data_IF_495512755862
#
_entry.id   IF_495512755862
#
_cell.length_a   1.000
_cell.length_b   1.000
_cell.length_c   1.000
_cell.angle_alpha   90.00
_cell.angle_beta   90.00
_cell.angle_gamma   90.00
#
_symmetry.space_group_name_H-M   'P 1'
#
loop_
_entity.id
_entity.type
_entity.pdbx_description
1 polymer ?
#
# COMPACT_ATOMS: atom_id res chain seq x y z
N UNK A 1 -8.31 24.13 -1.11
CA UNK A 1 -7.44 22.81 -1.50
C UNK A 1 -8.15 21.66 -1.50
N UNK A 2 -7.99 20.42 -2.24
CA UNK A 2 -8.34 19.56 -2.43
C UNK A 2 -7.18 18.00 -1.95
N UNK A 3 -7.38 17.63 -1.26
CA UNK A 3 -6.86 16.08 -1.43
C UNK A 3 -6.79 15.08 -2.19
N UNK A 4 -5.24 15.32 -2.49
CA UNK A 4 -5.44 13.54 -3.54
C UNK A 4 -5.97 12.37 -2.74
N UNK A 5 -6.83 12.02 -3.52
CA UNK A 5 -7.48 10.36 -2.56
C UNK A 5 -6.57 9.29 -3.31
N UNK A 6 -5.78 8.59 -2.25
CA UNK A 6 -5.01 7.60 -2.78
C UNK A 6 -5.39 6.34 -2.30
N UNK A 7 -5.85 4.75 -2.81
CA UNK A 7 -6.36 3.65 -2.29
C UNK A 7 -4.49 3.00 -2.17
N UNK A 8 -4.11 2.34 -0.93
CA UNK A 8 -3.08 1.19 -0.64
C UNK A 8 -3.94 0.03 -0.54
N UNK A 9 -2.69 -0.84 -0.56
CA UNK A 9 -3.05 -2.28 0.30
C UNK A 9 -1.75 -3.01 1.02
N UNK A 10 -2.32 -3.11 2.31
CA UNK A 10 -1.55 -4.09 3.37
C UNK A 10 -2.12 -5.56 2.50
N UNK A 11 -1.32 -5.82 1.68
CA UNK A 11 -1.00 -7.27 1.12
C UNK A 11 -0.42 -8.48 2.00
N UNK A 12 -1.37 -9.24 2.54
CA UNK A 12 -0.67 -10.47 3.72
C UNK A 12 -0.56 -12.18 3.08
N UNK A 13 0.70 -12.13 2.97
CA UNK A 13 0.57 -13.74 3.13
C UNK A 13 1.85 -14.39 4.24
N UNK A 14 0.83 -15.31 4.84
CA UNK A 14 1.53 -15.68 5.85
C UNK A 14 1.62 -14.62 7.04
N UNK A 15 3.13 -14.60 7.48
CA UNK A 15 3.17 -13.51 8.11
C UNK A 15 3.87 -11.98 7.60
N UNK A 16 3.95 -12.40 6.79
CA UNK A 16 4.75 -11.07 5.26
C UNK A 16 3.46 -10.23 4.74
N UNK A 17 4.08 -8.96 4.41
CA UNK A 17 3.60 -8.21 4.28
C UNK A 17 4.37 -7.91 2.96
N UNK A 18 3.40 -7.24 1.60
CA UNK A 18 4.14 -6.82 0.36
C UNK A 18 4.31 -5.52 0.47
N UNK A 19 5.55 -5.09 0.06
CA UNK A 19 5.79 -3.99 0.13
C UNK A 19 6.65 -3.56 -1.52
N UNK A 20 6.20 -2.84 -1.89
CA UNK A 20 6.93 -2.06 -3.31
C UNK A 20 8.01 -0.74 -3.54
N UNK A 21 8.76 -1.11 -4.74
CA UNK A 21 9.36 0.27 -4.73
C UNK A 21 9.36 0.88 -5.76
N UNK A 22 9.47 2.36 -5.35
CA UNK A 22 8.66 3.37 -6.22
C UNK A 22 10.00 3.57 -7.50
N UNK A 23 9.67 3.64 -8.87
CA UNK A 23 10.41 3.70 -9.85
C UNK A 23 11.35 4.91 -9.78
N UNK A 24 12.55 4.92 -9.75
CA UNK A 24 13.79 6.16 -10.07
C UNK A 24 13.10 7.05 -11.06
N UNK A 25 13.15 8.08 -10.59
CA UNK A 25 12.86 9.54 -11.28
C UNK A 25 11.34 9.82 -10.83
N UNK A 26 10.64 8.56 -10.26
CA UNK A 26 9.01 9.17 -9.80
C UNK A 26 9.76 10.19 -8.36
N UNK A 27 8.76 10.97 -7.87
CA UNK A 27 8.35 11.46 -6.59
C UNK A 27 8.64 10.25 -5.72
N UNK A 28 9.58 10.67 -4.87
CA UNK A 28 9.96 9.88 -3.87
C UNK A 28 10.76 8.72 -4.35
N UNK A 29 11.35 8.82 -5.76
CA UNK A 29 11.90 7.40 -6.34
C UNK A 29 12.53 6.71 -5.23
N UNK A 30 12.66 5.29 -5.37
CA UNK A 30 13.40 4.22 -5.10
C UNK A 30 12.67 4.33 -3.17
N UNK A 31 12.12 4.92 -3.02
CA UNK A 31 11.87 4.67 -1.62
C UNK A 31 10.59 3.41 -1.49
N UNK A 32 10.19 2.93 -0.31
CA UNK A 32 9.32 1.60 -0.30
C UNK A 32 8.24 2.37 0.26
N UNK A 33 6.79 1.84 -0.68
CA UNK A 33 5.26 2.22 -0.06
C UNK A 33 4.20 0.40 0.18
N UNK A 34 3.58 1.26 0.73
CA UNK A 34 2.43 0.10 0.19
C UNK A 34 1.75 0.42 -0.57
N UNK A 35 1.69 -1.03 -2.11
CA UNK A 35 1.59 -0.64 -3.56
C UNK A 35 -0.24 0.03 -3.35
N UNK A 36 -0.08 0.41 -4.08
CA UNK A 36 -1.69 0.97 -4.82
C UNK A 36 -1.22 2.32 -5.52
N UNK A 37 -2.49 3.61 -5.61
CA UNK A 37 -2.17 4.33 -6.59
C UNK A 37 -3.63 4.99 -6.36
N UNK A 38 -3.66 6.37 -7.29
CA UNK A 38 -4.43 7.12 -7.42
C UNK A 38 -6.32 6.79 -7.16
N UNK A 39 -6.97 6.97 -6.91
CA UNK A 39 -8.78 6.95 -6.84
C UNK A 39 -9.01 8.09 -8.09
N UNK A 40 -9.61 7.65 -8.90
CA UNK A 40 -9.61 8.85 -10.28
C UNK A 40 -11.27 8.72 -9.85
N UNK A 41 -11.83 9.75 -11.10
CA UNK A 41 -13.12 10.15 -10.65
C UNK A 41 -13.85 9.29 -11.10
N UNK A 42 -14.92 9.66 -10.14
CA UNK A 42 -16.27 8.59 -9.95
C UNK A 42 -15.58 7.05 -9.64
N UNK A 43 -14.46 6.65 -9.50
CA UNK A 43 -14.13 5.49 -9.29
C UNK A 43 -14.18 5.09 -7.27
N UNK A 44 -14.95 3.82 -7.28
CA UNK A 44 -15.27 3.74 -6.16
C UNK A 44 -13.71 3.20 -5.26
N UNK A 45 -13.30 3.58 -3.93
CA UNK A 45 -11.55 3.41 -3.44
C UNK A 45 -11.40 1.82 -3.66
N UNK A 46 -12.34 1.11 -3.26
CA UNK A 46 -11.61 -0.50 -3.48
C UNK A 46 -11.39 -0.70 -4.81
N UNK A 47 -12.34 -0.63 -5.73
CA UNK A 47 -11.97 -0.63 -7.30
C UNK A 47 -10.53 -0.15 -7.83
N UNK A 48 -10.40 1.37 -7.44
CA UNK A 48 -9.37 1.90 -7.43
C UNK A 48 -8.57 0.98 -7.42
N UNK A 49 -8.09 0.34 -5.99
CA UNK A 49 -6.92 -0.51 -5.46
C UNK A 49 -6.98 -1.49 -6.11
N UNK A 50 -7.93 -2.43 -6.55
CA UNK A 50 -7.79 -3.50 -7.35
C UNK A 50 -7.23 -3.49 -8.65
N UNK A 51 -7.63 -2.01 -9.56
CA UNK A 51 -7.14 -1.52 -10.80
C UNK A 51 -5.55 -1.46 -10.76
N UNK A 52 -5.28 -0.70 -9.65
CA UNK A 52 -3.86 -0.26 -9.41
C UNK A 52 -3.13 -1.68 -9.35
N UNK A 53 -3.60 -2.16 -8.44
CA UNK A 53 -3.04 -3.28 -8.18
C UNK A 53 -2.62 -4.67 -9.22
N UNK A 54 -3.74 -4.81 -10.36
CA UNK A 54 -3.42 -5.34 -11.63
C UNK A 54 -2.52 -4.70 -12.36
N UNK A 55 -2.71 -3.48 -12.35
CA UNK A 55 -1.38 -2.90 -13.63
C UNK A 55 -0.22 -2.87 -13.00
N UNK A 56 -0.27 -2.67 -11.57
CA UNK A 56 1.24 -2.48 -11.26
C UNK A 56 2.08 -4.16 -11.01
N UNK A 57 1.09 -4.99 -10.55
CA UNK A 57 1.52 -5.92 -10.39
C UNK A 57 1.23 -7.39 -10.59
N UNK A 58 0.03 -7.11 -11.45
CA UNK A 58 -0.31 -8.44 -12.37
C UNK A 58 -0.91 -9.42 -11.14
N UNK A 59 -1.95 -8.63 -10.40
CA UNK A 59 -2.69 -9.52 -9.40
C UNK A 59 -3.91 -9.36 -9.39
N UNK A 60 -4.94 -10.18 -8.71
CA UNK A 60 -6.38 -9.71 -8.48
C UNK A 60 -6.27 -10.21 -6.88
N UNK A 61 -6.85 -8.62 -6.74
CA UNK A 61 -6.83 -8.96 -5.08
C UNK A 61 -8.78 -9.27 -4.40
N UNK A 62 -8.59 -9.38 -3.47
CA UNK A 62 -10.03 -9.25 -2.15
C UNK A 62 -9.64 -8.11 -1.49
N UNK A 63 -10.29 -7.20 -1.58
CA UNK A 63 -10.25 -5.78 -0.80
C UNK A 63 -10.95 -6.21 0.71
N UNK A 64 -10.22 -6.44 1.37
CA UNK A 64 -10.90 -6.48 2.75
C UNK A 64 -11.48 -5.10 3.52
N UNK A 65 -11.21 -4.80 4.47
CA UNK A 65 -11.45 -3.75 5.82
C UNK A 65 -10.86 -2.72 5.25
N UNK A 66 -11.45 -1.55 6.09
CA UNK A 66 -10.11 -0.48 6.17
C UNK A 66 -9.35 -0.40 7.36
N UNK A 67 -8.26 -0.59 6.82
CA UNK A 67 -7.32 -0.36 8.41
C UNK A 67 -6.44 0.89 8.67
N UNK A 68 -6.16 2.02 7.82
CA UNK A 68 -6.30 3.10 8.67
C UNK A 68 -6.38 4.40 7.32
N UNK A 69 -7.00 5.08 7.55
CA UNK A 69 -7.18 6.67 6.93
C UNK A 69 -5.85 7.59 7.30
N UNK A 70 -5.02 7.91 6.21
CA UNK A 70 -4.37 8.81 6.71
C UNK A 70 -4.23 10.74 6.19
N UNK A 71 -4.72 11.61 7.01
CA UNK A 71 -4.31 12.75 5.81
C UNK A 71 -3.18 13.34 6.17
N UNK A 72 -2.29 13.15 5.02
CA UNK A 72 -0.88 14.01 5.37
C UNK A 72 -0.61 15.16 4.29
N UNK A 73 -0.72 16.35 5.25
CA UNK A 73 -0.70 17.88 4.89
C UNK A 73 0.45 18.17 3.79
N UNK A 74 0.68 17.87 2.59
CA UNK A 74 2.03 18.60 1.89
C UNK A 74 1.83 19.33 1.53
N UNK A 75 2.90 20.49 1.12
CA UNK A 75 3.06 21.63 0.97
C UNK A 75 2.12 22.07 -0.19
N UNK A 76 2.14 21.31 -1.25
CA UNK A 76 1.54 21.79 -2.25
C UNK A 76 0.20 21.18 -3.10
N UNK A 77 -0.12 19.70 -2.61
CA UNK A 77 -1.19 18.92 -2.46
C UNK A 77 -1.85 18.13 -1.22
N UNK A 78 -2.25 17.75 -0.36
CA UNK A 78 -2.66 17.25 1.11
C UNK A 78 -3.19 15.86 0.04
N UNK A 79 -2.31 15.20 0.85
CA UNK A 79 -3.07 13.39 0.60
C UNK A 79 -3.94 12.88 1.57
N UNK A 80 -5.16 12.00 0.73
CA UNK A 80 -6.16 11.59 1.68
C UNK A 80 -5.57 10.17 1.08
N UNK A 81 -4.67 9.17 2.34
CA UNK A 81 -4.59 7.86 2.00
C UNK A 81 -5.63 6.78 2.91
N UNK A 82 -6.27 5.90 2.05
CA UNK A 82 -7.31 5.35 2.60
C UNK A 82 -6.44 3.47 2.49
N UNK A 83 -5.86 2.88 3.52
CA UNK A 83 -5.21 2.07 3.45
C UNK A 83 -5.84 0.39 3.66
N UNK A 84 -6.57 -0.20 2.77
CA UNK A 84 -6.98 -1.69 3.01
C UNK A 84 -6.36 -2.76 2.99
N UNK A 85 -6.87 -3.89 4.75
CA UNK A 85 -6.43 -5.42 3.76
C UNK A 85 -6.75 -5.78 3.09
N UNK A 86 -5.62 -6.59 2.46
CA UNK A 86 -5.85 -7.35 1.02
C UNK A 86 -5.16 -8.71 1.57
N UNK A 87 -6.33 -9.91 0.00
CA UNK A 87 -5.77 -11.10 -0.16
C UNK A 87 -5.45 -11.24 -1.44
N UNK A 88 -4.48 -12.12 -2.05
CA UNK A 88 -4.16 -12.50 -3.37
C UNK A 88 -4.99 -13.20 -3.44
N UNK A 89 -6.28 -13.20 -4.63
CA UNK A 89 -7.01 -14.35 -5.02
C UNK A 89 -6.62 -15.06 -6.19
N UNK A 90 -5.21 -14.22 -7.34
CA UNK A 90 -5.38 -15.02 -8.47
C UNK A 90 -3.89 -14.01 -8.84
N UNK A 91 -3.10 -14.88 -9.33
CA UNK A 91 -1.42 -14.53 -9.62
C UNK A 91 -0.82 -14.74 -8.74
N UNK A 92 0.69 -14.46 -9.75
CA UNK A 92 2.02 -14.21 -8.25
C UNK A 92 2.34 -12.75 -8.72
N UNK A 93 2.64 -11.83 -8.00
CA UNK A 93 3.01 -10.54 -8.09
C UNK A 93 4.68 -10.45 -8.79
N UNK A 94 4.45 -9.59 -9.64
CA UNK A 94 5.62 -9.01 -10.79
C UNK A 94 5.56 -7.60 -10.64
N UNK A 95 6.74 -6.73 -10.73
CA UNK A 95 7.50 -5.81 -10.78
C UNK A 95 7.32 -5.13 -12.14
N UNK A 96 5.88 -5.04 -12.70
CA UNK A 96 5.14 -4.70 -13.76
C UNK A 96 5.32 -3.19 -13.80
N UNK A 97 4.94 -2.30 -12.89
CA UNK A 97 5.10 -0.78 -12.70
C UNK A 97 5.56 0.12 -11.20
N UNK A 98 6.52 -1.05 -10.94
CA UNK A 98 6.84 -0.70 -10.13
C UNK A 98 8.82 -0.88 -9.86
N UNK A 99 9.45 -0.74 -9.19
CA UNK A 99 11.31 -0.84 -9.25
C UNK A 99 11.08 -2.27 -9.21
N UNK A 100 10.46 -2.52 -7.57
CA UNK A 100 10.79 -3.62 -7.38
C UNK A 100 10.18 -4.23 -6.19
N UNK A 101 9.65 -5.30 -6.06
CA UNK A 101 8.75 -5.63 -5.32
C UNK A 101 9.84 -6.68 -3.67
N UNK A 102 8.73 -6.82 -2.58
CA UNK A 102 9.90 -7.69 -1.70
C UNK A 102 8.98 -7.77 -0.96
N UNK A 103 8.64 -9.04 -0.37
CA UNK A 103 7.62 -9.48 1.07
C UNK A 103 8.59 -9.48 2.42
N UNK A 104 8.26 -8.85 2.98
CA UNK A 104 8.80 -8.72 4.14
C UNK A 104 8.00 -9.04 5.50
N UNK A 105 8.68 -9.19 6.61
CA UNK A 105 7.96 -9.34 8.32
C UNK A 105 7.47 -7.90 8.66
N UNK A 106 6.53 -7.73 9.48
CA UNK A 106 6.50 -6.93 9.76
C UNK A 106 6.98 -5.98 10.87
N UNK A 107 8.27 -6.55 11.34
CA UNK A 107 9.30 -6.31 12.26
C UNK A 107 10.50 -5.73 11.22
N UNK A 108 10.15 -5.60 10.07
CA UNK A 108 11.03 -5.11 9.16
C UNK A 108 11.05 -4.14 8.44
N UNK A 109 9.33 -3.75 8.77
CA UNK A 109 9.13 -2.65 7.88
C UNK A 109 9.27 -1.48 8.40
N UNK A 110 9.62 -1.16 9.55
CA UNK A 110 10.23 -0.08 10.43
C UNK A 110 11.76 0.45 10.21
N UNK A 111 12.61 -0.38 9.05
CA UNK A 111 13.77 -0.17 8.59
C UNK A 111 13.44 -0.05 7.34
N UNK A 112 12.32 0.21 6.69
CA UNK A 112 11.82 0.75 4.94
C UNK A 112 12.08 2.24 5.20
N UNK A 113 12.79 2.94 4.06
CA UNK A 113 12.41 4.02 3.90
C UNK A 113 11.03 4.65 3.15
N UNK A 114 10.31 5.11 3.71
CA UNK A 114 8.90 5.12 3.43
C UNK A 114 8.47 6.85 2.96
N UNK A 115 7.99 7.14 2.09
CA UNK A 115 7.11 8.37 2.56
C UNK A 115 6.64 8.70 3.38
N UNK A 116 6.39 10.12 3.72
CA UNK A 116 5.78 10.35 4.76
C UNK A 116 4.58 9.90 5.27
N UNK A 117 3.50 9.93 4.12
CA UNK A 117 2.38 9.38 4.07
C UNK A 117 2.07 8.26 4.81
N UNK A 118 3.37 7.41 4.78
CA UNK A 118 3.07 5.89 4.99
C UNK A 118 3.66 5.93 6.41
N UNK A 119 4.10 6.62 6.85
CA UNK A 119 5.03 6.50 8.31
C UNK A 119 3.95 6.42 9.15
N UNK A 120 2.79 6.48 9.98
CA UNK A 120 1.86 6.34 10.16
C UNK A 120 1.44 4.65 10.76
N UNK A 121 1.09 4.26 9.57
CA UNK A 121 1.29 2.24 9.00
C UNK A 121 2.31 2.20 9.67
N UNK A 122 3.60 2.76 9.00
CA UNK A 122 4.48 1.79 9.31
C UNK A 122 5.13 2.05 10.56
N UNK A 123 4.48 2.47 11.36
CA UNK A 123 4.74 2.62 13.08
C UNK A 123 3.30 1.89 13.92
N UNK A 124 2.21 1.65 12.92
CA UNK A 124 1.72 0.77 13.48
C UNK A 124 1.63 -0.48 13.37
N UNK A 125 2.15 -1.13 12.25
CA UNK A 125 2.58 -2.49 12.08
C UNK A 125 3.78 -2.74 12.38
N UNK A 126 4.70 -1.89 13.04
CA UNK A 126 6.01 -2.00 13.38
C UNK A 126 5.59 -1.99 15.59
N UNK A 127 4.92 -1.85 15.53
CA UNK A 127 4.42 -1.91 16.97
C UNK A 127 3.58 -3.24 16.94
N UNK A 128 2.71 -3.68 16.59
CA UNK A 128 1.31 -4.61 16.38
C UNK A 128 1.90 -5.96 16.28
N UNK A 129 2.53 -5.73 15.32
CA UNK A 129 3.16 -7.17 14.26
C UNK A 129 2.85 -7.93 14.12
N UNK A 130 2.42 -8.99 13.65
CA UNK A 130 1.69 -9.65 12.65
C UNK A 130 0.73 -10.77 13.50
N UNK A 131 0.80 -10.17 15.11
CA UNK A 131 -0.25 -11.02 15.88
C UNK A 131 -1.42 -10.01 15.65
N UNK A 132 -1.51 -8.71 15.32
CA UNK A 132 -2.48 -8.02 15.23
C UNK A 132 -3.14 -8.13 14.08
N UNK A 133 -2.59 -8.64 12.94
CA UNK A 133 -3.21 -9.07 11.93
C UNK A 133 -4.16 -10.31 11.78
N UNK A 134 -5.56 -10.08 11.13
CA UNK A 134 -6.95 -10.47 11.75
C UNK A 134 -6.59 -11.90 10.72
N UNK A 135 -6.88 -12.92 11.40
CA UNK A 135 -6.84 -13.86 10.43
C UNK A 135 -7.08 -14.24 9.05
N UNK A 136 -6.38 -14.65 8.76
CA UNK A 136 -6.95 -15.49 8.07
C UNK A 136 -8.24 -15.69 7.78
N UNK A 137 -8.80 -15.39 7.88
CA UNK A 137 -9.68 -16.22 7.94
C UNK A 137 -10.70 -16.48 6.51
#
# INVERSE_FOLDING_TARGET
MRALPVAAGLISEGERILVTRRKKGASYGLFWEFPGGKIENEEEPRQALQRELKEELGIRVEVRDLFEVVFYNEDTCPVLLLVFRCRIEEGIPEPRGVHELRWVKPEEIAGLRMPPADHPIQKRLSRQGARSWPERS
#
